data_IF_371774448748
#
_entry.id   IF_371774448748
#
_cell.length_a   1.000
_cell.length_b   1.000
_cell.length_c   1.000
_cell.angle_alpha   90.00
_cell.angle_beta   90.00
_cell.angle_gamma   90.00
#
_symmetry.space_group_name_H-M   'P 1'
#
loop_
_entity.id
_entity.type
_entity.pdbx_description
1 polymer ?
#
# COMPACT_ATOMS: atom_id res chain seq x y z
N UNK A 1 -42.70 -26.97 39.26
CA UNK A 1 -43.08 -27.30 38.51
C UNK A 1 -42.19 -26.40 37.32
N UNK A 2 -41.17 -26.41 36.57
CA UNK A 2 -40.84 -25.54 35.73
C UNK A 2 -41.50 -24.69 34.66
N UNK A 3 -41.10 -23.64 34.56
CA UNK A 3 -41.77 -22.75 33.46
C UNK A 3 -40.75 -22.30 32.87
N UNK A 4 -40.17 -22.17 31.56
CA UNK A 4 -39.06 -22.57 30.44
C UNK A 4 -38.77 -20.93 30.59
N UNK A 5 -38.09 -20.54 30.06
CA UNK A 5 -37.27 -19.09 29.88
C UNK A 5 -38.47 -18.97 28.16
N UNK A 6 -38.53 -17.59 27.49
CA UNK A 6 -38.80 -17.25 26.48
C UNK A 6 -38.32 -15.68 26.44
N UNK A 7 -37.10 -15.82 25.81
CA UNK A 7 -36.42 -14.72 25.52
C UNK A 7 -35.61 -14.85 24.07
N UNK A 8 -36.18 -14.67 22.95
CA UNK A 8 -35.56 -14.89 21.76
C UNK A 8 -35.40 -14.06 20.61
N UNK A 9 -35.72 -12.77 21.55
CA UNK A 9 -35.67 -11.90 20.45
C UNK A 9 -34.14 -10.92 20.49
N UNK A 10 -33.50 -10.93 21.60
CA UNK A 10 -32.48 -10.05 21.83
C UNK A 10 -31.38 -10.38 20.76
N UNK A 11 -30.57 -11.34 20.24
CA UNK A 11 -29.71 -12.00 19.82
C UNK A 11 -29.47 -12.27 18.75
N UNK A 12 -30.17 -11.43 17.44
CA UNK A 12 -30.28 -11.02 16.20
C UNK A 12 -28.94 -10.19 15.44
N UNK A 13 -29.50 -9.10 16.33
CA UNK A 13 -29.13 -7.57 16.06
C UNK A 13 -27.72 -7.35 16.35
N UNK A 14 -26.97 -7.48 16.45
CA UNK A 14 -25.24 -7.50 16.87
C UNK A 14 -24.07 -8.10 15.77
N UNK A 15 -25.53 -8.69 14.59
CA UNK A 15 -24.09 -9.14 13.44
C UNK A 15 -23.93 -8.20 12.35
N UNK A 16 -24.82 -7.41 12.40
CA UNK A 16 -24.86 -6.18 10.89
C UNK A 16 -24.06 -5.19 10.89
N UNK A 17 -23.37 -5.27 11.53
CA UNK A 17 -22.02 -3.93 11.84
C UNK A 17 -20.92 -4.11 11.40
N UNK A 18 -20.68 -5.06 10.67
CA UNK A 18 -18.84 -5.65 10.58
C UNK A 18 -18.90 -5.23 9.03
N UNK A 19 -19.61 -4.93 8.19
CA UNK A 19 -19.52 -5.57 6.95
C UNK A 19 -19.25 -4.07 6.09
N UNK A 20 -18.14 -3.15 6.48
CA UNK A 20 -18.32 -2.01 5.68
C UNK A 20 -17.93 -2.20 4.97
N UNK A 21 -18.54 -1.25 3.46
CA UNK A 21 -18.37 -1.50 1.90
C UNK A 21 -16.61 -0.93 1.60
N UNK A 22 -16.16 -1.54 1.50
CA UNK A 22 -14.88 -1.00 1.08
C UNK A 22 -14.57 -0.59 -0.53
N UNK A 23 -15.50 0.47 -0.09
CA UNK A 23 -15.31 1.68 -1.49
C UNK A 23 -13.91 1.27 -2.26
N UNK A 24 -13.55 0.68 -3.17
CA UNK A 24 -12.76 0.54 -4.21
C UNK A 24 -12.70 1.72 -4.99
N UNK A 25 -11.75 2.73 -4.76
CA UNK A 25 -11.79 3.43 -5.37
C UNK A 25 -11.33 3.56 -6.90
N UNK A 26 -12.60 4.21 -7.82
CA UNK A 26 -12.14 3.99 -8.83
C UNK A 26 -10.85 4.89 -9.58
N UNK A 27 -9.91 4.12 -10.21
CA UNK A 27 -8.81 4.23 -10.95
C UNK A 27 -9.37 5.66 -11.65
N UNK A 28 -8.86 6.91 -11.61
CA UNK A 28 -8.87 7.73 -12.52
C UNK A 28 -7.58 7.96 -13.28
N UNK A 29 -7.84 8.00 -15.17
CA UNK A 29 -6.63 8.22 -15.99
C UNK A 29 -5.21 8.99 -15.30
N UNK A 30 -5.26 10.10 -14.60
CA UNK A 30 -4.43 10.86 -13.94
C UNK A 30 -3.75 10.37 -13.11
N UNK A 31 -4.01 9.26 -12.34
CA UNK A 31 -3.65 8.15 -11.33
C UNK A 31 -2.65 7.74 -11.67
N UNK A 32 -2.25 7.57 -13.35
CA UNK A 32 -1.06 6.88 -13.37
C UNK A 32 -0.19 8.28 -14.37
N UNK A 33 -0.15 9.53 -14.02
CA UNK A 33 0.87 10.10 -14.11
C UNK A 33 1.38 10.51 -12.99
N UNK A 34 1.36 9.61 -11.96
CA UNK A 34 2.31 9.49 -10.54
C UNK A 34 3.32 10.83 -10.56
N UNK A 35 2.34 11.68 -10.21
CA UNK A 35 2.40 13.07 -10.13
C UNK A 35 2.58 13.14 -8.35
N UNK A 36 1.68 12.14 -7.94
CA UNK A 36 2.04 12.43 -5.99
C UNK A 36 2.31 10.79 -5.71
N UNK A 37 2.52 10.43 -4.05
CA UNK A 37 2.51 9.43 -3.57
C UNK A 37 1.41 8.85 -2.95
N UNK A 38 0.08 9.93 -3.41
CA UNK A 38 -1.29 9.07 -3.16
C UNK A 38 -1.94 9.06 -4.65
N UNK A 39 -1.50 9.29 -5.87
CA UNK A 39 -1.77 9.05 -7.35
C UNK A 39 -1.00 7.04 -6.96
N UNK A 40 0.58 7.27 -6.71
CA UNK A 40 1.23 5.81 -7.19
C UNK A 40 0.38 4.95 -5.71
N UNK A 41 -0.29 4.79 -4.80
CA UNK A 41 -0.85 4.69 -3.94
C UNK A 41 -2.44 4.22 -4.04
N UNK A 42 -3.24 4.75 -4.90
CA UNK A 42 -4.23 4.17 -5.54
C UNK A 42 -3.72 2.85 -6.60
N UNK A 43 -2.42 3.43 -7.51
CA UNK A 43 -2.39 2.62 -8.86
C UNK A 43 -2.15 1.20 -8.19
N UNK A 44 -1.38 1.11 -6.94
CA UNK A 44 -0.98 0.14 -5.99
C UNK A 44 -2.07 -0.68 -4.96
N UNK A 45 -3.00 -0.15 -4.88
CA UNK A 45 -3.99 -0.53 -4.09
C UNK A 45 -4.98 -1.11 -5.28
N UNK A 46 -5.30 -1.23 -6.19
CA UNK A 46 -6.16 -1.91 -6.85
C UNK A 46 -6.11 -3.21 -6.79
N UNK A 47 -7.70 -3.25 -6.81
CA UNK A 47 -7.98 -5.02 -6.83
C UNK A 47 -8.44 -5.67 -7.88
N UNK A 48 -8.58 -6.86 -8.07
CA UNK A 48 -8.38 -7.59 -9.50
C UNK A 48 -9.67 -7.69 -9.97
N UNK A 49 -11.06 -7.03 -9.40
CA UNK A 49 -12.21 -7.08 -9.51
C UNK A 49 -12.93 -5.81 -10.58
N UNK A 50 -11.96 -4.58 -10.83
CA UNK A 50 -11.66 -3.06 -11.20
C UNK A 50 -11.37 -3.14 -12.92
N UNK A 51 -12.15 -2.67 -13.68
CA UNK A 51 -11.44 -2.28 -14.95
C UNK A 51 -10.36 -1.58 -14.52
N UNK A 52 -9.12 -2.04 -15.27
CA UNK A 52 -7.74 -1.82 -15.76
C UNK A 52 -6.79 -2.15 -14.50
N UNK A 53 -7.36 -3.57 -13.17
CA UNK A 53 -6.41 -3.40 -12.21
C UNK A 53 -5.31 -4.03 -12.62
N UNK A 54 -5.83 -4.81 -13.87
CA UNK A 54 -4.20 -5.99 -14.20
C UNK A 54 -3.16 -4.59 -14.77
N UNK A 55 -3.49 -3.50 -15.45
CA UNK A 55 -2.52 -2.15 -15.82
C UNK A 55 -1.96 -1.83 -14.82
N UNK A 56 -2.93 -1.37 -13.44
CA UNK A 56 -2.62 -0.74 -12.62
C UNK A 56 -1.87 -1.55 -11.68
N UNK A 57 -1.67 -3.23 -11.65
CA UNK A 57 -0.85 -3.63 -11.23
C UNK A 57 0.55 -3.87 -11.83
N UNK A 58 0.23 -4.13 -13.08
CA UNK A 58 1.69 -4.05 -13.81
C UNK A 58 2.11 -2.92 -13.39
N UNK A 59 2.09 -1.41 -13.75
CA UNK A 59 2.25 -0.58 -13.26
C UNK A 59 3.50 0.12 -12.07
N UNK A 60 2.21 -0.80 -11.25
CA UNK A 60 2.42 -0.11 -9.58
C UNK A 60 4.08 -1.30 -9.59
N UNK A 61 4.00 -2.12 -9.69
CA UNK A 61 5.10 -3.20 -10.24
C UNK A 61 6.37 -2.95 -11.07
N UNK A 62 6.20 -2.20 -11.70
CA UNK A 62 7.24 -1.42 -12.57
C UNK A 62 8.06 -0.58 -12.13
N UNK A 63 7.03 0.51 -11.46
CA UNK A 63 7.96 1.76 -10.72
C UNK A 63 8.53 1.14 -9.17
N UNK A 64 7.94 0.65 -8.47
CA UNK A 64 8.83 -0.07 -7.42
C UNK A 64 10.54 -0.91 -8.34
N UNK A 65 10.07 -1.09 -9.13
CA UNK A 65 10.99 -2.09 -9.23
C UNK A 65 11.95 -1.19 -9.90
N UNK A 66 11.62 0.07 -10.73
CA UNK A 66 12.80 0.93 -11.14
C UNK A 66 13.15 1.88 -10.38
N UNK A 67 11.96 1.81 -9.01
CA UNK A 67 12.77 2.78 -7.91
C UNK A 67 13.81 2.19 -7.16
N UNK A 68 14.32 0.75 -6.98
CA UNK A 68 14.95 -0.38 -6.56
C UNK A 68 16.06 0.02 -7.21
N UNK A 69 15.90 -0.63 -8.49
CA UNK A 69 16.91 -0.31 -9.02
C UNK A 69 18.04 0.73 -8.97
N UNK A 70 16.83 2.54 -9.66
CA UNK A 70 17.99 3.26 -9.66
C UNK A 70 18.33 3.32 -8.34
N UNK A 71 17.77 3.31 -7.03
CA UNK A 71 18.80 3.06 -5.52
C UNK A 71 20.07 2.37 -5.32
N UNK A 72 19.76 1.59 -6.12
CA UNK A 72 20.98 0.36 -6.09
C UNK A 72 21.68 0.84 -7.22
N UNK A 73 21.70 1.33 -8.09
CA UNK A 73 22.59 2.26 -8.87
C UNK A 73 23.46 3.35 -8.63
N UNK A 74 22.82 3.93 -7.72
CA UNK A 74 22.94 4.88 -7.03
C UNK A 74 23.87 4.94 -5.84
N UNK A 75 23.46 3.74 -5.26
CA UNK A 75 23.94 3.54 -3.43
C UNK A 75 25.54 2.57 -3.79
N UNK A 76 25.56 1.53 -4.47
CA UNK A 76 26.13 0.59 -4.83
C UNK A 76 28.32 1.23 -4.80
N UNK A 77 28.21 2.43 -5.23
CA UNK A 77 29.45 2.82 -5.07
C UNK A 77 29.91 3.49 -4.51
N UNK A 78 29.02 3.76 -3.11
CA UNK A 78 29.16 4.64 -2.10
C UNK A 78 29.26 6.24 -2.43
N UNK A 79 27.89 6.32 -3.41
CA UNK A 79 27.94 7.87 -4.24
C UNK A 79 26.82 8.36 -3.22
N UNK A 80 26.12 7.55 -3.05
CA UNK A 80 25.17 7.62 -1.89
C UNK A 80 25.46 7.04 -0.83
N UNK A 81 24.47 7.29 0.74
CA UNK A 81 24.50 6.36 1.67
C UNK A 81 22.79 5.60 1.18
N UNK A 82 23.16 4.54 1.27
CA UNK A 82 21.61 3.41 1.14
C UNK A 82 20.78 3.46 2.08
N UNK A 83 19.72 3.57 1.39
CA UNK A 83 18.38 3.82 2.33
C UNK A 83 17.28 2.69 2.76
N UNK A 84 17.64 1.70 1.41
CA UNK A 84 16.73 0.77 1.22
C UNK A 84 17.57 -1.20 1.52
N UNK A 85 17.25 -1.84 2.75
CA UNK A 85 18.11 -2.91 2.94
C UNK A 85 17.51 -4.16 3.06
N UNK A 86 17.08 -4.49 1.56
CA UNK A 86 16.47 -5.77 1.28
C UNK A 86 17.32 -6.87 1.51
N UNK A 87 16.49 -8.08 1.61
CA UNK A 87 17.42 -9.30 1.66
C UNK A 87 17.30 -10.00 0.41
N UNK A 88 18.07 -11.34 0.06
CA UNK A 88 17.53 -11.68 -1.57
C UNK A 88 16.38 -12.21 -1.53
N UNK A 89 15.95 -12.17 -0.75
CA UNK A 89 14.17 -13.57 -0.69
C UNK A 89 13.46 -12.35 -0.78
N UNK A 90 13.49 -11.17 -0.46
CA UNK A 90 12.42 -9.47 -0.72
C UNK A 90 12.16 -9.91 -1.59
N UNK A 91 10.52 -9.82 -2.56
CA UNK A 91 10.04 -9.71 -3.56
C UNK A 91 9.87 -7.98 -3.91
N UNK A 92 8.91 -7.68 -5.09
CA UNK A 92 8.34 -6.87 -5.33
C UNK A 92 7.09 -6.53 -4.87
N UNK A 93 6.45 -7.60 -4.55
CA UNK A 93 5.35 -8.02 -3.82
C UNK A 93 5.10 -7.90 -2.56
N UNK A 94 6.40 -7.76 -1.61
CA UNK A 94 6.52 -7.32 -0.49
C UNK A 94 6.93 -6.23 -0.64
N UNK A 95 7.68 -5.54 -1.64
CA UNK A 95 7.74 -3.86 -1.80
C UNK A 95 6.10 -3.56 -1.58
N UNK A 96 5.52 -3.34 -2.54
CA UNK A 96 4.22 -3.45 -2.48
C UNK A 96 3.39 -3.01 -1.67
N UNK A 97 3.57 -4.28 -0.40
CA UNK A 97 2.50 -4.63 0.62
C UNK A 97 3.43 -3.64 1.37
N UNK A 98 4.64 -3.10 2.02
CA UNK A 98 5.14 -2.61 2.36
C UNK A 98 4.70 -0.48 2.36
N UNK A 99 4.66 -0.23 0.70
CA UNK A 99 4.22 0.45 -0.01
C UNK A 99 2.98 0.83 0.72
N UNK A 100 1.92 -0.38 0.65
CA UNK A 100 0.72 0.13 1.25
C UNK A 100 0.46 0.24 2.60
N UNK A 101 1.08 -0.57 3.26
CA UNK A 101 1.26 -0.66 4.49
C UNK A 101 1.57 0.95 5.43
N UNK A 102 2.70 1.34 4.76
CA UNK A 102 2.82 2.86 5.08
C UNK A 102 1.85 3.56 4.62
N UNK A 103 1.54 3.71 3.76
CA UNK A 103 0.75 4.49 2.64
C UNK A 103 -0.93 4.55 3.41
N UNK A 104 -1.11 2.89 4.75
CA UNK A 104 -2.28 3.78 5.24
C UNK A 104 -2.27 3.88 6.35
N UNK A 105 -1.04 4.09 7.00
CA UNK A 105 -0.58 4.44 8.53
C UNK A 105 -0.58 6.31 7.89
N UNK A 106 -0.12 6.76 6.67
CA UNK A 106 -0.07 7.92 6.47
C UNK A 106 -0.99 8.55 5.42
N UNK A 107 -2.11 7.77 5.50
CA UNK A 107 -3.06 8.41 4.18
C UNK A 107 -3.66 9.72 4.49
N UNK A 108 -3.05 10.36 6.21
CA UNK A 108 -3.83 11.93 6.72
C UNK A 108 -2.84 12.85 6.42
N UNK A 109 -1.55 12.35 6.11
CA UNK A 109 -0.47 13.68 6.29
C UNK A 109 -0.80 14.04 4.71
N UNK A 110 -1.14 15.37 4.68
CA UNK A 110 -1.12 15.33 3.33
C UNK A 110 -0.14 16.43 2.73
N UNK A 111 1.32 16.36 3.38
CA UNK A 111 2.77 16.65 3.36
C UNK A 111 3.46 15.22 3.01
N UNK A 112 3.27 14.07 3.01
CA UNK A 112 3.47 12.73 2.92
C UNK A 112 2.70 12.73 1.52
N UNK A 113 1.66 12.67 1.32
CA UNK A 113 0.62 12.24 0.41
C UNK A 113 0.97 13.03 -1.27
N UNK A 114 1.58 14.42 -0.82
CA UNK A 114 1.73 15.19 -1.89
C UNK A 114 3.12 15.23 -2.67
N UNK A 115 4.18 14.28 -1.45
CA UNK A 115 5.38 13.90 -1.89
C UNK A 115 5.72 13.17 -3.75
N UNK A 116 6.96 13.52 -4.81
CA UNK A 116 6.90 13.01 -5.56
C UNK A 116 7.19 11.26 -5.25
N UNK A 117 6.38 10.37 -6.07
CA UNK A 117 5.93 8.77 -5.38
C UNK A 117 7.41 8.39 -4.95
N UNK A 118 8.04 8.26 -6.03
CA UNK A 118 9.37 7.75 -5.51
C UNK A 118 9.89 7.72 -3.80
N UNK A 119 9.71 9.22 -3.57
CA UNK A 119 10.20 9.66 -2.06
C UNK A 119 9.25 8.84 -1.46
N UNK A 120 7.46 8.52 -1.52
CA UNK A 120 6.47 7.81 -0.75
C UNK A 120 7.79 6.11 -0.53
N UNK A 121 8.00 5.77 -1.76
CA UNK A 121 8.51 4.41 -1.89
C UNK A 121 9.69 4.01 -1.09
N UNK A 122 10.34 5.14 -1.64
CA UNK A 122 11.97 4.84 -0.42
C UNK A 122 11.39 5.04 0.90
N UNK A 123 10.87 5.85 1.31
CA UNK A 123 10.42 6.42 2.87
C UNK A 123 9.91 4.99 2.96
N UNK A 124 8.78 4.19 2.99
CA UNK A 124 7.80 2.82 3.02
C UNK A 124 8.71 1.73 3.01
N UNK A 125 9.88 1.79 1.92
CA UNK A 125 11.02 0.34 2.15
C UNK A 125 12.11 0.82 2.85
N UNK A 126 12.46 1.61 2.96
CA UNK A 126 13.70 2.09 4.43
C UNK A 126 12.89 2.38 5.53
N UNK A 127 11.42 2.25 5.67
CA UNK A 127 10.75 1.94 7.07
C UNK A 127 10.64 0.37 7.52
N UNK A 128 10.61 -0.41 6.21
CA UNK A 128 10.39 -1.87 6.17
C UNK A 128 11.32 -2.47 6.09
N UNK A 129 12.60 -2.27 5.80
CA UNK A 129 13.57 -2.86 5.49
C UNK A 129 14.64 -1.76 5.98
N UNK A 130 14.84 -1.73 6.81
CA UNK A 130 15.88 -0.33 7.75
C UNK A 130 17.49 -1.01 7.51
N UNK A 131 18.45 -0.36 6.77
CA UNK A 131 20.15 -0.51 6.80
C UNK A 131 20.30 -0.18 8.31
N UNK A 132 21.16 -1.46 8.52
CA UNK A 132 21.99 -1.36 10.17
C UNK A 132 22.83 -0.46 10.21
N UNK A 133 22.85 -0.02 11.64
CA UNK A 133 23.68 1.11 11.52
C UNK A 133 25.39 1.18 11.62
#
# INVERSE_FOLDING_TARGET
>A
MNKIIRHPVALAALLALAVQPMTSQALDESDFNFDTTENLLKVCGATGDSPGAREALLSCRAFIEASVQYHDAVSDKKRAKRLICYNANDTIEDGRQAFLTWGAENKGNQTLMNEMPVVGVVRALAKARPCKK
#
